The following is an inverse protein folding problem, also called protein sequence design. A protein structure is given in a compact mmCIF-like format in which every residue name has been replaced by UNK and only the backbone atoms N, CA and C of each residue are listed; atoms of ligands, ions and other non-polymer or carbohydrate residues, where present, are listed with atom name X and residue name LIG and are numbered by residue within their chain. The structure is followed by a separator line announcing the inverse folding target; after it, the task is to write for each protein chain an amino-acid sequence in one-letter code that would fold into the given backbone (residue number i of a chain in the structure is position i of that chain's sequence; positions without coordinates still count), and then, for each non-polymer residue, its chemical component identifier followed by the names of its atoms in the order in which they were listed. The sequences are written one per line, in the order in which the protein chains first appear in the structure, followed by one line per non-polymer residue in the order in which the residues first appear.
data_IF_122208338417
#
_entry.id   IF_122208338417
#
_cell.length_a   1.000
_cell.length_b   1.000
_cell.length_c   1.000
_cell.angle_alpha   90.00
_cell.angle_beta   90.00
_cell.angle_gamma   90.00
#
_symmetry.space_group_name_H-M   'P 1'
#
loop_
_entity.id
_entity.type
_entity.pdbx_description
1 polymer ?
#
# COMPACT_ATOMS: atom_id res chain seq x y z
N UNK A 1 44.12 41.88 -13.52
CA UNK A 1 43.15 40.41 -13.65
C UNK A 1 42.81 39.59 -12.61
N UNK A 2 41.84 40.15 -11.59
CA UNK A 2 41.22 39.65 -10.88
C UNK A 2 40.51 38.44 -10.49
N UNK A 3 40.59 37.12 -10.36
CA UNK A 3 40.32 36.13 -9.95
C UNK A 3 38.68 35.90 -9.32
N UNK A 4 37.69 36.23 -9.68
CA UNK A 4 36.46 36.33 -8.14
C UNK A 4 36.23 34.98 -7.64
N UNK A 5 36.34 34.93 -6.40
CA UNK A 5 35.48 33.38 -5.97
C UNK A 5 34.97 32.95 -6.33
N UNK A 6 34.56 31.63 -6.79
CA UNK A 6 32.74 31.03 -7.09
C UNK A 6 32.49 30.77 -5.48
N UNK A 7 31.22 31.73 -5.33
CA UNK A 7 30.97 31.55 -3.95
C UNK A 7 29.67 30.23 -4.58
N UNK A 8 29.94 29.21 -4.20
CA UNK A 8 29.30 28.05 -4.08
C UNK A 8 27.71 28.83 -3.00
N UNK A 9 26.47 28.29 -3.61
CA UNK A 9 25.12 28.43 -2.66
C UNK A 9 25.62 27.35 -1.42
N UNK A 10 25.11 27.42 -0.52
CA UNK A 10 25.31 27.07 0.23
C UNK A 10 23.58 26.06 0.18
N UNK A 11 23.92 24.80 -0.13
CA UNK A 11 22.74 23.95 -0.04
C UNK A 11 21.58 23.75 1.25
N UNK A 12 20.98 24.27 1.86
CA UNK A 12 20.45 24.23 3.18
C UNK A 12 19.96 22.80 2.74
N UNK A 13 20.47 21.55 3.21
CA UNK A 13 20.24 20.31 3.62
C UNK A 13 18.72 20.77 4.93
N UNK A 14 17.66 20.87 4.72
CA UNK A 14 16.25 20.76 5.70
C UNK A 14 16.75 19.24 6.25
N UNK A 15 17.55 18.73 7.15
CA UNK A 15 17.29 17.37 7.55
C UNK A 15 16.21 17.40 8.26
N UNK A 16 14.82 16.78 7.99
CA UNK A 16 14.01 16.58 8.58
C UNK A 16 14.21 15.50 9.92
N UNK A 17 15.18 15.81 10.80
CA UNK A 17 15.01 14.96 12.25
C UNK A 17 14.83 15.55 13.31
N UNK A 18 13.37 15.94 12.78
CA UNK A 18 12.56 16.32 14.46
C UNK A 18 11.53 14.58 14.40
N UNK A 19 12.24 13.84 15.48
CA UNK A 19 11.28 12.98 15.53
C UNK A 19 11.72 11.28 15.77
N UNK A 20 12.79 11.67 17.25
CA UNK A 20 12.79 10.93 17.59
C UNK A 20 11.95 9.94 18.57
N UNK A 21 11.08 9.91 18.25
CA UNK A 21 10.10 9.26 18.69
C UNK A 21 10.20 7.94 18.24
N UNK A 22 10.20 6.75 19.71
CA UNK A 22 10.56 5.45 19.71
C UNK A 22 10.16 5.05 18.64
N UNK A 23 10.60 4.36 17.90
CA UNK A 23 10.35 3.45 16.16
C UNK A 23 10.43 2.35 16.64
N UNK A 24 8.68 2.26 17.02
CA UNK A 24 8.17 0.75 16.65
C UNK A 24 8.07 0.00 15.41
N UNK A 25 8.97 -0.56 15.34
CA UNK A 25 9.46 -2.11 14.21
C UNK A 25 8.08 -2.05 14.12
N UNK A 26 7.00 -1.84 12.74
CA UNK A 26 6.09 -1.68 12.19
C UNK A 26 6.29 -3.23 11.49
N UNK A 27 6.24 -4.69 12.00
CA UNK A 27 6.47 -5.50 11.21
C UNK A 27 4.74 -5.91 10.76
N UNK A 28 4.30 -4.88 9.79
CA UNK A 28 2.73 -5.08 9.17
C UNK A 28 3.15 -5.56 7.55
N UNK A 29 4.27 -5.08 7.32
CA UNK A 29 4.55 -5.17 5.60
C UNK A 29 4.51 -6.66 5.04
N UNK A 30 4.46 -7.58 6.10
CA UNK A 30 4.14 -8.55 5.29
C UNK A 30 3.08 -9.50 4.63
N UNK A 31 1.73 -8.05 4.69
CA UNK A 31 0.70 -8.48 4.18
C UNK A 31 0.40 -7.38 3.62
N UNK A 32 1.36 -6.40 3.13
CA UNK A 32 0.97 -5.42 2.29
C UNK A 32 0.66 -5.69 0.82
N UNK A 33 -0.59 -5.25 -0.04
CA UNK A 33 -0.92 -5.18 -0.81
C UNK A 33 -0.16 -4.17 -2.00
N UNK A 34 0.85 -4.27 -3.07
CA UNK A 34 1.15 -3.22 -3.35
C UNK A 34 0.25 -2.54 -5.07
N UNK A 35 -0.85 -3.82 -5.11
CA UNK A 35 -1.26 -3.35 -6.38
C UNK A 35 -2.81 -2.84 -6.14
N UNK A 36 -2.50 -1.41 -5.39
CA UNK A 36 -3.41 -0.63 -5.18
C UNK A 36 -3.99 0.71 -6.81
N UNK A 37 -3.37 0.40 -8.15
CA UNK A 37 -3.61 0.45 -9.16
C UNK A 37 -3.33 -0.43 -10.10
N UNK A 38 -4.35 -0.24 -10.71
CA UNK A 38 -4.45 -1.08 -12.30
C UNK A 38 -3.39 -0.56 -13.28
N UNK A 39 -3.45 0.96 -13.43
CA UNK A 39 -2.79 1.30 -14.35
C UNK A 39 -1.43 1.04 -14.20
N UNK A 40 -1.23 1.62 -12.74
CA UNK A 40 0.59 1.40 -12.02
C UNK A 40 0.94 0.09 -12.14
N UNK A 41 0.04 -1.43 -12.33
CA UNK A 41 0.48 -2.80 -12.34
C UNK A 41 1.17 -2.66 -13.77
N UNK A 42 0.50 -2.16 -15.07
CA UNK A 42 1.19 -2.39 -16.16
C UNK A 42 2.57 -1.37 -16.54
N UNK A 43 2.59 -0.09 -15.66
CA UNK A 43 4.22 -0.03 -16.16
C UNK A 43 4.95 -0.64 -14.85
N UNK A 44 4.75 -2.01 -14.11
CA UNK A 44 5.38 -2.64 -13.00
C UNK A 44 5.65 -1.24 -11.39
N UNK A 45 4.63 -0.36 -11.55
CA UNK A 45 5.12 0.30 -10.44
C UNK A 45 5.81 1.83 -10.76
N UNK A 46 6.41 1.54 -11.92
CA UNK A 46 7.64 2.89 -12.04
C UNK A 46 6.91 4.38 -12.07
N UNK A 47 7.29 5.15 -11.46
CA UNK A 47 6.74 6.81 -11.13
C UNK A 47 5.66 6.72 -10.64
N UNK A 48 5.12 5.56 -9.94
CA UNK A 48 3.71 5.95 -8.99
C UNK A 48 3.57 7.25 -8.18
N UNK A 49 4.39 7.39 -7.58
CA UNK A 49 4.74 9.08 -6.38
C UNK A 49 5.29 9.55 -7.03
N UNK A 50 5.56 10.26 -8.33
CA UNK A 50 6.08 11.18 -9.27
C UNK A 50 5.27 11.34 -10.35
N UNK A 51 4.57 10.52 -10.93
CA UNK A 51 3.78 10.54 -12.50
C UNK A 51 2.48 10.70 -11.93
N UNK A 52 1.50 11.70 -11.79
CA UNK A 52 0.30 12.23 -11.88
C UNK A 52 -0.58 12.07 -12.96
N UNK A 53 -1.01 11.21 -13.94
CA UNK A 53 -1.55 10.61 -14.88
C UNK A 53 -2.73 10.02 -14.61
N UNK A 54 -2.89 9.41 -13.42
CA UNK A 54 -3.72 8.78 -13.09
C UNK A 54 -4.22 9.24 -11.10
N UNK A 55 -5.71 9.53 -10.95
CA UNK A 55 -5.46 9.34 -9.21
C UNK A 55 -5.54 8.68 -8.54
N UNK A 56 -4.95 7.66 -8.44
CA UNK A 56 -4.35 6.30 -7.56
C UNK A 56 -2.89 7.50 -7.24
N UNK A 57 -2.58 7.82 -7.64
CA UNK A 57 -1.37 8.76 -7.16
C UNK A 57 -1.32 9.43 -5.84
N UNK A 58 -2.56 9.78 -5.47
CA UNK A 58 -3.14 10.16 -4.02
C UNK A 58 -3.03 9.12 -2.95
N UNK A 59 -2.44 7.92 -3.54
CA UNK A 59 -2.51 6.96 -2.80
C UNK A 59 -0.85 6.73 -2.30
N UNK A 60 -0.11 7.25 -2.93
CA UNK A 60 1.28 7.17 -2.71
C UNK A 60 2.59 8.54 -2.65
N UNK A 61 1.44 9.38 -3.43
CA UNK A 61 1.88 10.99 -2.88
C UNK A 61 0.65 11.88 -2.87
N UNK A 62 -0.38 12.45 -1.51
CA UNK A 62 -1.43 13.33 -1.85
C UNK A 62 -0.76 14.07 -2.57
N UNK A 63 0.33 14.83 -2.49
CA UNK A 63 0.85 16.23 -3.40
C UNK A 63 0.55 15.96 -4.76
N UNK A 64 0.50 15.15 -5.19
CA UNK A 64 0.39 14.91 -6.65
C UNK A 64 -0.99 15.51 -7.47
N UNK A 65 -1.87 15.21 -6.63
CA UNK A 65 -3.29 15.79 -6.66
C UNK A 65 -3.47 17.07 -6.69
N UNK A 66 -2.39 18.07 -6.88
CA UNK A 66 -2.28 19.27 -7.23
C UNK A 66 -2.20 19.92 -9.03
N UNK A 67 -1.96 18.37 -9.81
CA UNK A 67 -1.64 17.93 -10.93
C UNK A 67 -3.08 18.33 -11.79
N UNK A 68 -4.10 17.85 -11.19
CA UNK A 68 -5.38 17.74 -12.00
C UNK A 68 -6.12 18.97 -11.61
N UNK A 69 -6.67 19.43 -12.75
CA UNK A 69 -7.23 20.90 -12.85
C UNK A 69 -8.64 20.76 -12.84
N UNK A 70 -9.10 19.41 -12.87
CA UNK A 70 -11.00 19.30 -13.15
C UNK A 70 -10.90 17.87 -11.82
N UNK A 71 -12.37 17.87 -11.69
CA UNK A 71 -12.35 16.57 -10.99
C UNK A 71 -12.19 15.35 -11.91
N UNK A 72 -11.73 14.33 -11.00
CA UNK A 72 -10.79 13.05 -12.07
C UNK A 72 -11.52 12.08 -10.89
N UNK A 73 -12.08 10.93 -11.30
CA UNK A 73 -11.72 9.32 -10.94
C UNK A 73 -11.26 8.66 -11.98
N UNK A 74 -10.55 7.48 -10.67
CA UNK A 74 -10.36 6.14 -11.16
C UNK A 74 -10.69 5.22 -10.51
N UNK A 75 -11.08 4.07 -10.66
CA UNK A 75 -11.88 3.02 -10.02
C UNK A 75 -11.17 1.59 -10.75
N UNK A 76 -10.42 1.05 -9.88
CA UNK A 76 -10.06 -0.33 -10.57
C UNK A 76 -10.30 -1.69 -9.46
N UNK A 77 -10.08 -2.68 -10.22
CA UNK A 77 -10.11 -4.34 -9.67
C UNK A 77 -8.94 -5.16 -9.98
N UNK A 78 -8.53 -5.30 -9.41
CA UNK A 78 -7.36 -6.21 -9.32
C UNK A 78 -7.46 -7.33 -8.90
N UNK A 79 -7.12 -8.84 -9.72
CA UNK A 79 -7.39 -10.16 -8.80
C UNK A 79 -5.89 -10.56 -9.37
N UNK A 80 -5.84 -11.12 -7.88
CA UNK A 80 -4.65 -12.20 -7.27
C UNK A 80 -4.98 -13.38 -7.37
N UNK A 81 -3.90 -14.38 -7.95
CA UNK A 81 -3.93 -15.56 -7.79
C UNK A 81 -3.03 -15.79 -6.49
N UNK A 82 -3.06 -16.00 -5.57
CA UNK A 82 -1.86 -16.75 -4.58
C UNK A 82 -1.96 -18.20 -4.58
N UNK A 83 -0.96 -18.82 -4.51
CA UNK A 83 -0.64 -20.35 -4.27
C UNK A 83 0.15 -20.09 -2.88
N UNK A 84 -0.08 -21.55 -2.01
CA UNK A 84 0.53 -21.60 -1.38
C UNK A 84 0.21 -22.87 -0.79
N UNK A 85 1.73 -23.60 -0.97
CA UNK A 85 1.93 -25.18 -0.57
C UNK A 85 3.12 -25.44 0.29
N UNK A 86 2.43 -26.14 1.47
CA UNK A 86 3.01 -26.73 2.09
C UNK A 86 3.63 -28.48 1.72
N UNK A 87 4.85 -28.18 2.32
CA UNK A 87 5.47 -29.43 1.79
C UNK A 87 6.38 -30.02 3.27
N UNK A 88 5.90 -31.46 3.76
CA UNK A 88 6.57 -31.68 4.72
C UNK A 88 7.66 -32.76 4.63
N UNK A 89 9.04 -32.57 5.18
CA UNK A 89 10.06 -32.89 5.21
C UNK A 89 10.76 -33.65 6.77
N UNK A 90 9.88 -33.77 7.43
CA UNK A 90 10.22 -34.81 8.77
C UNK A 90 9.63 -34.44 9.74
N UNK A 91 8.28 -34.11 9.56
CA UNK A 91 7.82 -33.61 10.99
C UNK A 91 7.56 -34.80 12.01
N UNK A 92 7.80 -34.29 12.99
CA UNK A 92 7.04 -35.47 14.57
C UNK A 92 6.10 -34.84 15.03
N UNK A 93 4.71 -35.77 14.86
CA UNK A 93 3.01 -35.21 15.72
C UNK A 93 3.98 -35.22 17.40
N UNK A 94 3.24 -34.38 17.71
CA UNK A 94 3.18 -34.67 19.11
C UNK A 94 2.51 -35.56 20.09
N UNK A 95 2.52 -36.36 20.67
CA UNK A 95 2.38 -37.25 21.49
C UNK A 95 0.68 -37.42 21.28
N UNK A 96 0.43 -38.13 20.72
CA UNK A 96 -1.18 -38.65 20.57
C UNK A 96 -1.86 -37.88 19.37
N UNK A 97 -1.21 -36.93 18.62
CA UNK A 97 -1.71 -36.10 17.60
C UNK A 97 -1.51 -37.28 16.51
N UNK A 98 -2.04 -36.93 15.07
CA UNK A 98 -2.12 -37.41 13.99
C UNK A 98 -1.46 -36.92 13.49
N UNK A 99 -0.46 -37.51 12.21
CA UNK A 99 0.35 -37.12 11.40
C UNK A 99 -0.57 -36.45 9.84
N UNK A 100 -0.67 -35.24 9.79
CA UNK A 100 -1.63 -34.71 8.84
C UNK A 100 -1.25 -34.90 7.31
N UNK A 101 -1.68 -34.67 6.42
CA UNK A 101 -0.68 -34.51 5.33
C UNK A 101 -0.28 -32.91 5.06
N UNK A 102 -0.07 -32.87 3.66
CA UNK A 102 0.84 -31.19 3.47
C UNK A 102 -0.58 -30.19 2.70
N UNK A 103 -1.37 -30.54 3.18
CA UNK A 103 -2.31 -29.82 3.19
C UNK A 103 -2.88 -29.02 1.37
N UNK A 104 -2.59 -29.54 0.98
CA UNK A 104 -2.84 -29.15 -0.40
C UNK A 104 -2.37 -27.24 -1.24
N UNK A 105 -3.25 -26.82 -1.96
CA UNK A 105 -3.07 -25.05 -2.31
C UNK A 105 -3.50 -24.97 -1.30
N UNK A 106 -3.23 -23.84 -0.25
CA UNK A 106 -4.09 -23.28 0.71
C UNK A 106 -4.19 -21.46 -0.15
N UNK A 107 -3.70 -21.63 -0.50
CA UNK A 107 -3.81 -20.14 -1.57
C UNK A 107 -5.21 -19.95 -2.54
N UNK A 108 -5.65 -18.98 -3.09
CA UNK A 108 -6.91 -19.09 -3.63
C UNK A 108 -6.90 -17.35 -4.49
N UNK A 109 -7.94 -17.12 -5.19
CA UNK A 109 -8.02 -15.90 -6.43
C UNK A 109 -8.78 -14.91 -4.85
N UNK A 110 -7.87 -13.86 -5.07
CA UNK A 110 -8.31 -12.72 -4.44
C UNK A 110 -8.65 -11.72 -5.26
N UNK A 111 -9.66 -11.00 -4.28
CA UNK A 111 -9.78 -9.02 -5.49
C UNK A 111 -9.98 -8.04 -4.42
N UNK A 112 -8.94 -7.41 -5.14
CA UNK A 112 -8.61 -5.95 -4.63
C UNK A 112 -9.04 -4.78 -5.60
N UNK A 113 -9.80 -4.21 -4.80
CA UNK A 113 -10.73 -3.33 -5.19
C UNK A 113 -10.06 -1.80 -4.96
N UNK A 114 -9.97 -0.50 -5.82
CA UNK A 114 -9.68 0.68 -5.44
C UNK A 114 -10.48 1.67 -6.31
N UNK A 115 -10.76 2.72 -5.63
CA UNK A 115 -11.36 3.57 -6.05
C UNK A 115 -10.64 5.10 -5.69
N UNK A 116 -10.56 5.99 -6.46
CA UNK A 116 -9.96 7.51 -6.47
C UNK A 116 -10.83 8.51 -6.86
N UNK A 117 -10.95 9.62 -5.90
CA UNK A 117 -11.72 10.49 -6.52
C UNK A 117 -10.39 12.22 -6.08
N UNK A 118 -10.24 12.88 -7.16
CA UNK A 118 -9.26 14.15 -7.07
C UNK A 118 -10.04 15.21 -7.76
N UNK A 119 -9.94 16.03 -7.11
CA UNK A 119 -10.39 17.59 -7.98
C UNK A 119 -9.91 18.78 -7.06
N UNK A 120 -9.80 19.88 -7.99
CA UNK A 120 -9.19 21.63 -7.27
C UNK A 120 -10.81 21.96 -6.43
N UNK A 121 -10.53 22.42 -5.74
CA UNK A 121 -11.94 23.06 -4.84
C UNK A 121 -11.14 24.66 -4.67
N UNK A 122 -9.63 25.41 -5.53
CA UNK A 122 -9.80 26.40 -5.29
C UNK A 122 -8.19 25.94 -6.55
N UNK A 123 -7.86 27.44 -6.67
CA UNK A 123 -6.54 27.23 -7.90
C UNK A 123 -5.42 26.98 -7.70
N UNK A 124 -5.37 26.67 -6.26
CA UNK A 124 -4.01 26.19 -5.23
C UNK A 124 -4.74 25.54 -4.67
N UNK A 125 -5.53 24.71 -4.03
CA UNK A 125 -5.78 23.65 -3.47
C UNK A 125 -6.91 22.60 -4.08
N UNK A 126 -6.51 21.46 -3.59
CA UNK A 126 -7.37 20.08 -4.17
C UNK A 126 -7.54 18.88 -2.93
N UNK A 127 -8.64 18.21 -3.55
CA UNK A 127 -9.27 17.32 -2.64
C UNK A 127 -9.15 16.09 -3.29
N UNK A 128 -9.05 15.10 -2.04
CA UNK A 128 -8.80 13.38 -2.37
C UNK A 128 -9.62 12.45 -1.86
N UNK A 129 -10.28 11.59 -2.16
CA UNK A 129 -10.41 10.18 -1.36
C UNK A 129 -10.35 8.90 -1.97
N UNK A 130 -9.47 8.62 -1.62
CA UNK A 130 -9.26 7.14 -1.64
C UNK A 130 -10.28 6.05 -0.95
N UNK A 131 -10.39 4.83 -1.77
CA UNK A 131 -11.02 3.51 -1.20
C UNK A 131 -10.36 2.53 -1.60
N UNK A 132 -9.36 1.80 -0.70
CA UNK A 132 -8.46 0.66 -1.16
C UNK A 132 -8.38 -0.56 -0.11
N UNK A 133 -8.08 -1.46 -0.60
CA UNK A 133 -7.52 -2.63 0.60
C UNK A 133 -5.80 -2.57 1.02
N UNK A 134 -5.30 -1.92 1.68
CA UNK A 134 -4.10 -2.16 1.76
C UNK A 134 -3.38 -3.39 2.30
N UNK A 135 -4.15 -4.18 2.56
CA UNK A 135 -3.77 -5.42 3.29
C UNK A 135 -4.52 -6.64 3.29
N UNK A 136 -4.26 -7.73 2.48
CA UNK A 136 -4.62 -8.75 2.62
C UNK A 136 -4.18 -10.58 2.67
N UNK A 137 -4.69 -11.27 3.24
CA UNK A 137 -4.76 -12.37 3.46
C UNK A 137 -5.59 -13.11 3.15
N UNK A 138 -5.33 -14.63 2.50
CA UNK A 138 -6.27 -15.68 2.86
C UNK A 138 -5.65 -17.02 2.67
N UNK A 139 -5.58 -17.74 3.61
CA UNK A 139 -5.33 -19.32 3.50
C UNK A 139 -6.21 -19.95 3.94
N UNK A 140 -6.57 -21.01 3.10
CA UNK A 140 -7.27 -21.99 3.75
C UNK A 140 -6.93 -23.49 3.31
N UNK A 141 -6.31 -24.00 4.36
CA UNK A 141 -5.69 -25.65 4.20
C UNK A 141 -6.93 -26.86 4.06
N UNK A 142 -6.52 -27.75 3.87
CA UNK A 142 -7.49 -28.97 4.00
C UNK A 142 -7.18 -29.39 5.77
N UNK A 143 -8.39 -29.37 5.95
CA UNK A 143 -8.88 -29.83 7.42
C UNK A 143 -7.75 -31.17 8.08
N UNK A 144 -7.27 -31.93 7.82
CA UNK A 144 -6.17 -32.95 8.05
C UNK A 144 -5.13 -32.57 7.66
N UNK A 145 -4.55 -30.93 7.68
CA UNK A 145 -3.31 -30.97 7.57
C UNK A 145 -2.12 -31.00 8.63
N UNK A 146 -0.83 -31.30 8.09
CA UNK A 146 0.24 -31.31 9.18
C UNK A 146 -0.26 -30.03 10.62
N UNK A 147 -0.46 -28.82 10.07
CA UNK A 147 -0.77 -27.33 11.47
C UNK A 147 -2.15 -27.42 11.63
N UNK A 148 -3.30 -28.83 11.55
CA UNK A 148 -4.33 -28.45 11.70
C UNK A 148 -4.37 -27.90 13.20
N UNK A 149 -3.86 -28.18 13.91
CA UNK A 149 -3.78 -27.44 15.47
C UNK A 149 -3.86 -26.36 15.58
N UNK A 150 -2.93 -25.85 14.83
CA UNK A 150 -2.09 -24.21 14.57
C UNK A 150 -3.19 -23.22 13.97
N UNK A 151 -3.78 -23.82 13.00
CA UNK A 151 -4.93 -23.23 11.61
C UNK A 151 -5.54 -23.97 10.80
N UNK A 152 -6.26 -24.33 10.40
CA UNK A 152 -6.62 -24.35 8.94
C UNK A 152 -7.29 -23.13 8.33
N UNK A 153 -8.00 -22.34 8.61
CA UNK A 153 -8.14 -21.25 7.99
C UNK A 153 -7.65 -19.88 8.72
N UNK A 154 -7.35 -19.03 8.00
CA UNK A 154 -6.72 -17.80 8.24
C UNK A 154 -7.11 -17.07 7.01
N UNK A 155 -7.64 -15.90 7.10
CA UNK A 155 -8.09 -14.48 6.54
C UNK A 155 -8.31 -12.79 7.14
N UNK A 156 -7.47 -12.36 6.18
CA UNK A 156 -7.26 -10.99 6.67
C UNK A 156 -7.78 -10.07 5.18
N UNK A 157 -8.66 -9.08 5.61
CA UNK A 157 -9.27 -8.40 4.74
C UNK A 157 -9.09 -6.35 5.51
N UNK A 158 -8.97 -5.51 4.62
CA UNK A 158 -9.00 -4.57 5.04
C UNK A 158 -9.58 -3.92 4.40
N UNK A 159 -9.85 -2.63 4.87
CA UNK A 159 -10.66 -1.52 3.77
C UNK A 159 -10.06 -0.14 4.26
N UNK A 160 -9.83 0.58 3.11
CA UNK A 160 -9.36 1.68 4.12
C UNK A 160 -10.09 3.33 3.27
N UNK A 161 -10.20 3.96 4.22
CA UNK A 161 -10.57 5.20 3.39
C UNK A 161 -10.02 6.33 3.98
N UNK A 162 -9.40 7.06 2.42
CA UNK A 162 -8.09 8.35 3.14
C UNK A 162 -8.79 9.13 2.35
N UNK A 163 -9.25 10.37 2.81
CA UNK A 163 -9.67 11.67 3.15
C UNK A 163 -8.01 12.48 3.25
N UNK A 164 -7.68 13.05 1.42
CA UNK A 164 -6.54 13.69 1.59
C UNK A 164 -7.38 15.31 1.34
N UNK A 165 -5.82 15.96 1.31
CA UNK A 165 -6.26 17.43 1.10
C UNK A 165 -4.28 17.84 0.39
N UNK A 166 -4.62 18.54 -1.01
CA UNK A 166 -3.03 19.07 -1.18
C UNK A 166 -2.99 20.79 -1.34
N UNK A 167 -2.18 20.97 -1.17
CA UNK A 167 -2.00 22.55 -1.87
C UNK A 167 -0.76 22.78 -2.59
N UNK A 168 -0.80 23.88 -3.48
CA UNK A 168 0.10 24.07 -4.53
C UNK A 168 0.72 25.52 -3.80
N UNK A 169 1.90 25.00 -3.30
CA UNK A 169 2.40 26.36 -2.74
C UNK A 169 2.90 27.66 -3.58
N UNK A 170 3.29 26.99 -4.61
CA UNK A 170 4.32 27.31 -5.92
C UNK A 170 4.24 26.55 -6.99
N UNK A 171 4.55 27.66 -8.39
CA UNK A 171 4.87 26.25 -9.43
C UNK A 171 5.82 25.21 -9.16
N UNK A 172 6.73 24.79 -8.28
CA UNK A 172 7.53 24.39 -7.87
C UNK A 172 7.79 23.43 -6.68
N UNK A 173 6.33 23.50 -5.83
CA UNK A 173 6.09 23.06 -4.41
C UNK A 173 4.72 22.84 -4.37
N UNK A 174 4.16 21.45 -4.26
CA UNK A 174 3.23 21.43 -3.55
C UNK A 174 3.09 20.51 -2.47
N UNK A 175 2.33 20.32 -1.10
CA UNK A 175 2.73 19.94 -0.20
C UNK A 175 1.21 19.39 0.23
N UNK A 176 0.87 17.90 0.18
CA UNK A 176 -0.25 17.22 0.75
C UNK A 176 -0.56 16.49 1.64
N UNK A 177 -1.31 16.25 2.88
CA UNK A 177 -1.31 15.21 3.72
C UNK A 177 -2.71 14.65 3.25
N UNK A 178 -2.92 13.57 3.92
CA UNK A 178 -4.18 12.28 4.20
C UNK A 178 -4.36 12.09 5.41
N UNK A 179 -5.23 11.62 5.59
CA UNK A 179 -5.61 10.37 6.95
C UNK A 179 -6.44 9.27 6.74
N UNK A 180 -5.65 8.06 7.10
CA UNK A 180 -6.42 6.89 6.66
C UNK A 180 -7.08 6.55 7.93
N UNK A 181 -8.44 5.84 7.54
CA UNK A 181 -9.40 5.07 8.64
C UNK A 181 -9.59 3.72 7.88
N UNK A 182 -8.98 3.29 8.72
CA UNK A 182 -8.55 1.38 7.89
C UNK A 182 -9.64 0.43 9.18
N UNK A 183 -10.38 -0.12 8.31
CA UNK A 183 -11.05 -1.83 8.87
C UNK A 183 -10.48 -2.57 8.23
N UNK A 184 -9.99 -3.45 9.29
CA UNK A 184 -10.01 -4.98 9.55
C UNK A 184 -10.74 -5.70 9.52
N UNK A 185 -11.19 -6.53 8.95
CA UNK A 185 -11.91 -8.11 9.38
C UNK A 185 -10.96 -9.60 9.29
N UNK A 186 -10.87 -10.29 10.43
CA UNK A 186 -10.17 -11.19 10.68
C UNK A 186 -10.69 -12.02 10.87
N UNK A 187 -10.80 -13.50 10.19
CA UNK A 187 -11.40 -14.65 10.45
C UNK A 187 -10.24 -15.76 10.30
#
# INVERSE_FOLDING_TARGET
MGKKPWVLPATIVIGCCAGVGVMREACASAFAIQEQSASDLGRSFAGTASTPDDPSILYYNPAGITAFKQFTSSAGLTLIDVSSSFTNTNSIPAYGQALGGNGGNAGSWNTVPNLYLVGPVSDSVSLGLAINAPFGLKLDYAGNWLGQYQGVYSELKTMNFNPAVAWQVNNHLSIGAGVDYEKSIRR
#
